data_IF_279088234947
#
_entry.id   IF_279088234947
#
_cell.length_a   1.000
_cell.length_b   1.000
_cell.length_c   1.000
_cell.angle_alpha   90.00
_cell.angle_beta   90.00
_cell.angle_gamma   90.00
#
_symmetry.space_group_name_H-M   'P 1'
#
loop_
_entity.id
_entity.type
_entity.pdbx_description
1 polymer ?
#
# COMPACT_ATOMS: atom_id res chain seq x y z
N UNK A 1 -26.30 19.98 24.46
CA UNK A 1 -25.40 18.89 24.50
C UNK A 1 -23.95 19.15 23.85
N UNK A 2 -22.92 19.00 24.61
CA UNK A 2 -21.53 19.48 24.78
C UNK A 2 -21.05 18.50 23.47
N UNK A 3 -20.65 18.71 22.23
CA UNK A 3 -20.13 18.47 21.14
C UNK A 3 -18.43 17.86 22.09
N UNK A 4 -18.07 16.65 22.64
CA UNK A 4 -16.64 16.20 22.95
C UNK A 4 -15.85 16.45 21.78
N UNK A 5 -14.61 17.55 22.21
CA UNK A 5 -13.88 17.63 20.96
C UNK A 5 -13.42 16.11 21.21
N UNK A 6 -12.92 15.38 19.86
CA UNK A 6 -12.20 14.12 19.35
C UNK A 6 -10.91 13.74 20.33
N UNK A 7 -9.88 14.97 20.43
CA UNK A 7 -8.62 15.08 21.42
C UNK A 7 -9.27 14.96 22.62
N UNK A 8 -9.92 14.99 23.42
CA UNK A 8 -10.33 14.45 24.45
C UNK A 8 -10.98 13.58 24.95
N UNK A 9 -11.73 12.84 24.26
CA UNK A 9 -11.90 11.03 23.71
C UNK A 9 -10.54 10.36 24.00
N UNK A 10 -9.96 10.78 22.50
CA UNK A 10 -8.48 10.27 22.50
C UNK A 10 -7.82 10.05 23.96
N UNK A 11 -7.75 11.09 24.56
CA UNK A 11 -6.73 11.33 25.60
C UNK A 11 -6.67 10.48 26.64
N UNK A 12 -8.67 10.40 26.98
CA UNK A 12 -9.19 9.15 28.08
C UNK A 12 -8.39 7.80 27.90
N UNK A 13 -8.65 8.14 26.22
CA UNK A 13 -8.68 6.19 26.11
C UNK A 13 -7.06 5.83 26.39
N UNK A 14 -6.04 6.83 25.70
CA UNK A 14 -4.77 6.60 26.13
C UNK A 14 -4.50 6.29 27.15
N UNK A 15 -5.43 7.45 28.13
CA UNK A 15 -4.73 7.22 30.25
C UNK A 15 -5.27 5.96 30.28
N UNK A 16 -6.73 5.88 29.67
CA UNK A 16 -7.63 4.30 30.26
C UNK A 16 -6.28 2.86 29.48
N UNK A 17 -5.66 3.21 28.47
CA UNK A 17 -4.65 2.54 28.14
C UNK A 17 -3.34 2.17 29.27
N UNK A 18 -2.97 3.27 29.08
CA UNK A 18 -1.72 3.46 30.36
C UNK A 18 -2.15 2.52 31.75
N UNK A 19 -2.72 3.45 32.39
CA UNK A 19 -3.41 2.67 33.93
C UNK A 19 -3.34 1.63 34.15
N UNK A 20 -3.55 0.46 32.62
CA UNK A 20 -3.95 -0.97 32.82
C UNK A 20 -2.74 -1.59 32.01
N UNK A 21 -1.42 -0.45 31.83
CA UNK A 21 -0.64 -1.26 31.44
C UNK A 21 -0.58 -1.60 30.12
N UNK A 22 -1.29 -1.35 29.00
CA UNK A 22 -1.22 -0.99 27.55
C UNK A 22 -0.05 0.14 27.23
N UNK A 23 0.80 -0.43 26.72
CA UNK A 23 1.62 0.75 25.88
C UNK A 23 0.89 1.41 24.32
N UNK A 24 1.11 2.73 24.53
CA UNK A 24 0.14 3.68 23.98
C UNK A 24 0.84 4.54 23.59
N UNK A 25 0.75 5.42 22.22
CA UNK A 25 1.19 6.13 21.74
C UNK A 25 0.56 7.01 21.38
N UNK A 26 0.68 8.56 21.16
CA UNK A 26 -0.08 9.10 20.49
C UNK A 26 0.85 9.86 18.96
N UNK A 27 0.03 9.74 17.60
CA UNK A 27 0.59 10.10 16.80
C UNK A 27 1.02 11.53 16.19
N UNK A 28 1.59 12.10 15.54
CA UNK A 28 1.59 13.31 15.08
C UNK A 28 0.06 13.48 14.52
N UNK A 29 -0.53 12.76 14.18
CA UNK A 29 -2.03 13.00 13.50
C UNK A 29 -3.54 13.09 14.53
N UNK A 30 -3.19 12.75 15.84
CA UNK A 30 -3.19 12.86 16.94
C UNK A 30 -4.26 11.51 17.32
N UNK A 31 -4.12 10.66 16.45
CA UNK A 31 -4.54 9.18 16.79
C UNK A 31 -3.79 8.33 17.67
N UNK A 32 -4.11 7.19 18.01
CA UNK A 32 -3.64 6.66 19.24
C UNK A 32 -2.65 5.55 18.44
N UNK A 33 -1.12 5.05 19.04
CA UNK A 33 -1.41 3.90 17.96
C UNK A 33 -0.71 2.82 19.57
N UNK A 34 -1.45 1.38 19.42
CA UNK A 34 -0.95 0.32 20.34
C UNK A 34 -0.25 -1.09 19.68
N UNK A 35 0.43 -1.33 19.83
CA UNK A 35 1.20 -2.16 19.26
C UNK A 35 1.00 -3.56 19.88
N UNK A 36 0.70 -4.79 18.89
CA UNK A 36 0.95 -6.27 19.74
C UNK A 36 2.38 -6.85 19.38
N UNK A 37 2.40 -7.81 20.36
CA UNK A 37 3.44 -8.67 21.17
C UNK A 37 4.09 -9.68 19.30
N UNK A 38 2.85 -9.76 19.02
CA UNK A 38 2.64 -10.87 17.99
C UNK A 38 3.32 -10.15 16.47
N UNK A 39 3.30 -8.71 16.61
CA UNK A 39 3.43 -8.25 15.30
C UNK A 39 1.87 -7.46 14.96
N UNK A 40 1.93 -6.22 14.34
CA UNK A 40 0.69 -5.61 14.40
C UNK A 40 0.77 -4.19 15.14
N UNK A 41 -0.62 -4.06 14.76
CA UNK A 41 -0.95 -2.68 15.55
C UNK A 41 -2.33 -2.02 15.56
N UNK A 42 -2.96 -1.57 16.85
CA UNK A 42 -4.29 -1.07 16.78
C UNK A 42 -3.92 0.58 16.67
N UNK A 43 -4.63 0.75 15.71
CA UNK A 43 -4.63 2.38 15.52
C UNK A 43 -6.81 2.91 16.01
N UNK A 44 -6.59 3.72 17.00
CA UNK A 44 -7.98 4.19 17.63
C UNK A 44 -7.66 5.50 16.74
N UNK A 45 -8.67 5.83 16.53
CA UNK A 45 -9.05 7.70 16.48
C UNK A 45 -10.93 7.57 16.17
N UNK A 46 -10.80 8.79 16.08
CA UNK A 46 -12.44 9.03 15.82
C UNK A 46 -12.82 9.02 14.68
N UNK A 47 -13.87 8.43 14.02
CA UNK A 47 -14.12 8.80 12.43
C UNK A 47 -15.41 9.44 12.90
N UNK A 48 -15.52 10.40 11.96
CA UNK A 48 -16.71 11.64 11.78
C UNK A 48 -17.41 11.14 10.72
N UNK A 49 -17.83 10.19 11.10
CA UNK A 49 -19.24 9.94 9.74
C UNK A 49 -20.31 10.79 10.40
N UNK A 50 -21.35 10.56 9.46
CA UNK A 50 -22.79 11.09 9.96
C UNK A 50 -23.25 10.89 11.52
N UNK A 51 -22.73 9.62 11.93
CA UNK A 51 -22.54 9.42 13.64
C UNK A 51 -21.08 9.32 13.81
N UNK A 52 -20.67 9.66 14.82
CA UNK A 52 -19.30 9.37 15.18
C UNK A 52 -19.01 8.67 15.87
N UNK A 53 -17.99 7.63 15.73
CA UNK A 53 -17.58 6.74 16.52
C UNK A 53 -16.28 6.85 16.69
N UNK A 54 -15.60 6.36 18.23
CA UNK A 54 -14.12 5.69 18.23
C UNK A 54 -14.24 4.57 17.58
N UNK A 55 -13.23 4.58 16.35
CA UNK A 55 -12.62 3.44 15.73
C UNK A 55 -11.34 2.62 16.67
N UNK A 56 -11.33 1.52 16.50
CA UNK A 56 -10.22 0.80 16.68
C UNK A 56 -9.94 0.03 15.86
N UNK A 57 -8.99 0.23 14.34
CA UNK A 57 -8.51 -0.12 13.28
C UNK A 57 -7.11 -1.24 14.10
N UNK A 58 -7.17 -2.60 14.14
CA UNK A 58 -6.53 -3.46 14.25
C UNK A 58 -5.89 -4.11 12.71
N UNK A 59 -4.53 -4.14 12.29
CA UNK A 59 -4.17 -4.87 11.26
C UNK A 59 -2.68 -5.37 11.65
N UNK A 60 -2.38 -6.57 10.84
CA UNK A 60 -1.44 -7.30 10.79
C UNK A 60 0.01 -6.41 10.17
N UNK A 61 1.07 -6.67 10.37
CA UNK A 61 2.15 -5.62 9.54
C UNK A 61 2.34 -6.57 7.75
N UNK A 62 1.78 -7.90 7.46
CA UNK A 62 2.16 -8.59 6.87
C UNK A 62 0.65 -8.54 5.51
N UNK A 63 0.82 -9.71 5.00
CA UNK A 63 -0.31 -9.97 3.87
C UNK A 63 0.54 -11.42 3.48
N UNK A 64 -0.22 -12.57 3.32
CA UNK A 64 -0.27 -13.74 2.27
C UNK A 64 -0.60 -14.05 0.87
N UNK A 65 -0.27 -14.93 0.39
CA UNK A 65 -0.23 -15.41 -1.24
C UNK A 65 -2.31 -15.19 -0.93
N UNK A 66 -2.44 -15.16 -2.39
CA UNK A 66 -3.91 -14.77 -2.71
C UNK A 66 -5.04 -16.31 -2.71
N UNK A 67 -3.42 -17.16 -2.86
CA UNK A 67 -3.94 -18.78 -2.71
C UNK A 67 -4.80 -19.10 -1.21
N UNK A 68 -4.12 -18.19 -0.21
CA UNK A 68 -4.05 -18.08 1.09
C UNK A 68 -5.73 -17.89 1.24
N UNK A 69 -6.39 -17.50 0.72
CA UNK A 69 -7.37 -16.68 0.59
C UNK A 69 -8.98 -16.80 1.66
N UNK A 70 -9.03 -18.41 1.16
CA UNK A 70 -10.25 -19.68 1.44
C UNK A 70 -9.97 -19.59 2.87
N UNK A 71 -8.76 -20.02 3.60
CA UNK A 71 -8.26 -20.32 4.99
C UNK A 71 -8.77 -19.44 5.40
N UNK A 72 -7.80 -18.04 5.10
CA UNK A 72 -8.42 -16.43 5.83
C UNK A 72 -10.08 -16.07 6.21
N UNK A 73 -10.61 -16.71 5.28
CA UNK A 73 -11.92 -16.35 4.95
C UNK A 73 -12.96 -17.63 6.02
N UNK A 74 -12.43 -18.51 5.97
CA UNK A 74 -12.81 -19.42 7.20
C UNK A 74 -12.82 -19.03 8.44
N UNK A 75 -11.18 -18.64 8.83
CA UNK A 75 -10.43 -17.98 10.40
C UNK A 75 -11.74 -16.58 10.49
N UNK A 76 -11.37 -15.37 9.54
CA UNK A 76 -12.48 -14.42 9.55
C UNK A 76 -13.94 -14.69 9.87
N UNK A 77 -14.73 -16.06 9.39
CA UNK A 77 -15.63 -16.16 9.44
C UNK A 77 -16.03 -17.00 11.22
N UNK A 78 -14.86 -17.96 11.32
CA UNK A 78 -15.15 -18.57 12.69
C UNK A 78 -15.10 -17.68 13.99
N UNK A 79 -13.75 -16.98 13.72
CA UNK A 79 -13.92 -15.82 14.98
C UNK A 79 -14.87 -14.41 14.55
N UNK A 80 -15.29 -13.99 13.31
CA UNK A 80 -17.01 -13.33 13.42
C UNK A 80 -18.12 -14.02 14.08
N UNK A 81 -18.03 -15.08 14.21
CA UNK A 81 -19.06 -16.26 15.01
C UNK A 81 -19.15 -15.96 16.37
N UNK A 82 -17.47 -17.01 16.87
CA UNK A 82 -17.19 -16.60 18.31
C UNK A 82 -17.00 -15.09 18.99
N UNK A 83 -16.55 -14.22 18.70
CA UNK A 83 -16.15 -13.00 18.56
C UNK A 83 -17.16 -12.13 18.15
N UNK A 84 -17.44 -10.61 19.69
CA UNK A 84 -18.04 -9.93 19.62
C UNK A 84 -17.09 -8.62 18.78
N UNK A 85 -16.24 -8.74 19.11
CA UNK A 85 -15.43 -7.48 18.58
C UNK A 85 -13.89 -8.24 18.91
N UNK A 86 -12.87 -7.67 17.90
CA UNK A 86 -13.06 -6.67 16.46
C UNK A 86 -14.06 -7.67 15.54
N UNK A 87 -14.17 -6.85 14.92
CA UNK A 87 -14.88 -7.63 13.46
C UNK A 87 -13.91 -7.97 12.85
N UNK A 88 -14.06 -9.06 12.13
CA UNK A 88 -12.58 -9.24 10.99
C UNK A 88 -12.72 -9.16 9.72
N UNK A 89 -12.30 -8.69 8.74
CA UNK A 89 -12.71 -8.42 7.44
C UNK A 89 -11.39 -8.84 7.06
N UNK A 90 -11.44 -9.80 5.68
CA UNK A 90 -10.31 -10.05 4.67
C UNK A 90 -10.34 -8.80 4.01
N UNK A 91 -8.80 -7.98 3.74
CA UNK A 91 -8.71 -7.14 2.99
C UNK A 91 -7.98 -7.85 1.54
N UNK A 92 -8.60 -7.59 0.24
CA UNK A 92 -8.06 -8.08 -0.69
C UNK A 92 -7.49 -7.34 -2.00
N UNK A 93 -8.05 -5.98 -1.60
CA UNK A 93 -7.53 -4.47 -2.52
C UNK A 93 -6.21 -4.72 -2.95
N UNK A 94 -5.16 -5.22 -2.44
CA UNK A 94 -3.85 -5.43 -3.13
C UNK A 94 -3.84 -6.87 -4.21
N UNK A 95 -3.21 -6.24 -5.21
CA UNK A 95 -3.01 -7.47 -6.24
C UNK A 95 -2.12 -8.30 -6.19
N UNK A 96 -0.94 -8.35 -4.97
CA UNK A 96 -0.34 -8.96 -4.64
C UNK A 96 -0.42 -10.11 -3.43
N UNK A 97 -1.59 -9.62 -2.70
CA UNK A 97 -1.35 -10.33 -1.58
C UNK A 97 -2.85 -9.71 -0.81
N UNK A 98 -3.02 -10.71 0.23
CA UNK A 98 -4.11 -11.19 0.70
C UNK A 98 -3.88 -10.06 2.49
N UNK A 99 -4.66 -9.60 3.38
CA UNK A 99 -4.43 -9.30 4.17
C UNK A 99 -6.19 -9.20 5.09
N UNK A 100 -5.69 -9.23 6.77
CA UNK A 100 -7.08 -9.05 7.85
C UNK A 100 -6.79 -7.19 8.16
N UNK A 101 -7.99 -6.96 8.47
CA UNK A 101 -8.26 -6.25 9.08
C UNK A 101 -9.33 -6.49 10.74
N UNK A 102 -9.34 -6.07 11.77
CA UNK A 102 -9.75 -5.86 12.84
C UNK A 102 -10.87 -4.61 12.99
N UNK A 103 -11.94 -5.06 13.59
CA UNK A 103 -12.90 -3.17 13.62
C UNK A 103 -13.43 -3.34 14.93
N UNK A 104 -13.71 -2.56 15.74
CA UNK A 104 -14.23 -1.98 16.98
C UNK A 104 -14.28 -1.24 16.97
N UNK A 105 -16.00 -0.87 17.17
CA UNK A 105 -16.63 0.40 16.97
C UNK A 105 -17.19 0.67 18.46
N UNK A 106 -16.96 2.02 18.96
CA UNK A 106 -17.88 2.90 19.82
C UNK A 106 -18.57 4.12 19.74
N UNK A 107 -20.02 4.26 19.48
CA UNK A 107 -20.30 5.29 19.63
C UNK A 107 -20.23 6.79 20.30
N UNK A 108 -19.93 7.77 19.36
CA UNK A 108 -19.26 8.93 20.23
C UNK A 108 -19.84 10.08 20.41
N UNK A 109 -21.53 9.71 19.17
CA UNK A 109 -22.89 10.89 19.32
C UNK A 109 -22.76 11.13 20.20
N UNK A 110 -22.97 10.29 21.45
CA UNK A 110 -23.07 10.92 22.70
C UNK A 110 -21.70 10.31 23.79
N UNK A 111 -21.48 11.42 24.57
CA UNK A 111 -20.57 11.41 25.36
C UNK A 111 -20.50 9.72 26.22
N UNK A 112 -19.57 9.09 26.01
CA UNK A 112 -19.39 8.04 26.84
C UNK A 112 -18.72 8.28 27.99
N UNK A 113 -19.08 7.65 29.40
CA UNK A 113 -18.45 7.85 30.64
C UNK A 113 -17.06 7.53 30.40
N UNK A 114 -16.21 7.00 31.45
CA UNK A 114 -14.45 7.20 31.23
C UNK A 114 -15.11 5.60 31.55
N UNK A 115 -15.96 4.51 32.47
CA UNK A 115 -16.00 3.85 32.65
C UNK A 115 -16.53 2.87 31.51
N UNK A 116 -17.40 3.55 30.67
CA UNK A 116 -18.10 3.05 29.53
C UNK A 116 -17.35 2.98 28.54
N UNK A 117 -16.04 4.21 28.27
CA UNK A 117 -14.60 4.02 27.43
C UNK A 117 -13.69 2.83 28.11
N UNK A 118 -13.53 2.48 29.23
CA UNK A 118 -12.81 1.68 29.90
C UNK A 118 -13.43 -0.09 29.32
N UNK A 119 -15.06 0.01 29.50
CA UNK A 119 -15.50 -1.52 29.69
C UNK A 119 -15.60 -1.71 28.27
N UNK A 120 -15.42 -0.91 27.38
CA UNK A 120 -15.49 -1.16 25.88
C UNK A 120 -13.90 -1.34 25.32
N UNK A 121 -13.00 0.08 25.58
CA UNK A 121 -11.56 0.18 24.91
C UNK A 121 -10.50 -1.29 25.65
N UNK A 122 -10.65 -2.16 27.03
CA UNK A 122 -9.97 -2.86 27.50
C UNK A 122 -9.95 -4.56 26.88
N UNK A 123 -11.40 -5.03 26.78
CA UNK A 123 -12.03 -5.96 26.44
C UNK A 123 -11.41 -5.66 24.53
N UNK A 124 -11.35 -4.52 23.60
CA UNK A 124 -11.19 -4.41 22.48
C UNK A 124 -9.97 -4.95 22.57
N UNK A 125 -9.33 -4.15 22.92
CA UNK A 125 -7.45 -4.04 22.91
C UNK A 125 -6.80 -5.88 23.11
N UNK A 126 -7.85 -6.09 24.10
CA UNK A 126 -7.32 -7.79 24.37
C UNK A 126 -7.52 -8.72 23.25
N UNK A 127 -8.79 -8.46 22.85
CA UNK A 127 -9.14 -9.23 21.65
C UNK A 127 -8.67 -9.10 20.52
N UNK A 128 -8.06 -7.87 20.27
CA UNK A 128 -6.92 -7.74 19.30
C UNK A 128 -5.42 -8.03 19.43
N UNK A 129 -4.91 -8.38 20.61
CA UNK A 129 -4.08 -9.09 20.94
C UNK A 129 -3.70 -10.56 20.61
N UNK A 130 -4.94 -10.85 20.76
CA UNK A 130 -5.81 -12.41 20.74
C UNK A 130 -5.71 -12.86 19.42
N UNK A 131 -6.54 -12.32 18.24
CA UNK A 131 -6.35 -12.14 17.15
C UNK A 131 -4.97 -11.96 16.42
N UNK A 132 -4.05 -11.34 16.71
CA UNK A 132 -2.82 -11.28 16.07
C UNK A 132 -1.89 -12.32 16.59
N UNK A 133 -2.30 -12.82 17.90
CA UNK A 133 -1.42 -14.24 18.20
C UNK A 133 -1.85 -15.79 17.52
N UNK A 134 -3.23 -15.37 17.18
CA UNK A 134 -4.06 -16.22 16.19
C UNK A 134 -3.56 -16.28 14.65
N UNK A 135 -3.56 -15.28 14.28
CA UNK A 135 -3.08 -14.78 12.99
C UNK A 135 -1.10 -15.14 12.76
N UNK A 136 -0.61 -15.31 13.69
CA UNK A 136 0.76 -15.53 13.89
C UNK A 136 1.04 -16.72 13.96
N UNK A 137 0.13 -17.63 14.37
CA UNK A 137 0.34 -19.17 14.67
C UNK A 137 0.12 -19.71 13.19
N UNK A 138 -1.74 -19.31 12.91
CA UNK A 138 -1.98 -19.90 11.91
C UNK A 138 -1.43 -19.34 9.97
N UNK A 139 -0.95 -18.27 10.15
CA UNK A 139 -0.66 -17.49 9.07
C UNK A 139 0.54 -16.34 9.34
N UNK A 140 2.08 -17.29 9.65
CA UNK A 140 3.41 -16.44 10.16
C UNK A 140 3.71 -14.83 8.84
N UNK A 141 2.92 -15.31 7.63
CA UNK A 141 2.95 -14.16 6.33
C UNK A 141 2.62 -13.17 7.00
N UNK A 142 1.47 -13.17 7.53
CA UNK A 142 0.63 -11.76 8.18
C UNK A 142 1.51 -11.11 9.29
N UNK A 143 2.45 -12.41 10.09
CA UNK A 143 2.84 -11.38 10.86
C UNK A 143 4.32 -11.10 10.85
N UNK A 144 4.94 -10.66 9.64
CA UNK A 144 5.98 -10.47 9.75
C UNK A 144 6.63 -9.44 10.87
N UNK A 145 8.00 -10.21 11.37
CA UNK A 145 8.93 -9.06 12.23
C UNK A 145 8.86 -7.76 11.49
N UNK A 146 8.91 -6.61 12.06
CA UNK A 146 9.06 -5.77 11.99
C UNK A 146 9.88 -5.56 10.72
N UNK A 147 10.10 -4.99 9.31
CA UNK A 147 10.71 -4.53 8.35
C UNK A 147 12.71 -4.26 9.41
N UNK A 148 13.23 -5.03 9.30
CA UNK A 148 14.38 -4.58 9.99
C UNK A 148 14.49 -3.47 10.30
N UNK A 149 15.17 -3.23 11.42
CA UNK A 149 14.73 -1.64 11.76
C UNK A 149 15.34 -0.73 10.74
N UNK A 150 14.68 0.08 10.39
CA UNK A 150 14.95 0.86 8.82
C UNK A 150 16.83 1.19 9.27
N UNK A 151 16.91 0.43 8.33
CA UNK A 151 18.26 -0.16 8.27
C UNK A 151 19.12 1.40 8.44
N UNK A 152 20.19 1.55 9.56
CA UNK A 152 19.91 2.82 10.01
C UNK A 152 20.86 3.88 8.65
N UNK A 153 20.19 4.87 8.63
CA UNK A 153 20.58 5.90 7.49
C UNK A 153 21.85 5.35 6.81
N UNK A 154 22.08 4.67 5.50
CA UNK A 154 23.10 3.48 5.52
C UNK A 154 24.44 4.56 5.13
N UNK A 155 25.72 4.73 6.15
CA UNK A 155 26.60 5.72 5.72
C UNK A 155 26.95 4.62 4.61
N UNK A 156 26.30 3.88 3.45
CA UNK A 156 27.25 3.41 2.18
C UNK A 156 27.16 4.31 1.24
N UNK A 157 28.42 4.44 0.64
CA UNK A 157 28.86 5.37 -0.18
C UNK A 157 27.58 5.75 -0.84
N UNK A 158 26.82 6.74 -1.92
CA UNK A 158 25.98 7.27 -2.59
C UNK A 158 26.75 7.18 -3.72
N UNK A 159 26.33 6.77 -4.92
CA UNK A 159 26.87 6.90 -6.26
C UNK A 159 25.97 8.17 -7.32
N UNK A 160 27.00 9.25 -7.62
CA UNK A 160 25.92 9.67 -8.87
C UNK A 160 24.89 8.68 -9.83
N UNK A 161 23.78 8.75 -9.79
CA UNK A 161 23.02 7.91 -10.71
C UNK A 161 23.34 8.36 -12.45
N UNK A 162 23.66 7.46 -13.41
CA UNK A 162 23.76 7.60 -14.39
C UNK A 162 23.18 6.56 -15.37
N UNK A 163 22.75 6.58 -16.65
CA UNK A 163 21.98 5.78 -18.07
C UNK A 163 22.88 4.56 -17.53
N UNK A 164 23.98 4.43 -17.68
CA UNK A 164 25.34 2.89 -17.20
C UNK A 164 24.56 2.47 -16.19
N UNK A 165 24.64 2.70 -15.12
CA UNK A 165 24.19 2.18 -13.90
C UNK A 165 22.61 1.54 -14.18
N UNK A 166 21.63 2.26 -14.81
CA UNK A 166 20.28 1.43 -14.82
C UNK A 166 20.66 0.06 -16.31
N UNK A 167 22.27 0.30 -17.21
CA UNK A 167 21.94 -0.43 -18.76
C UNK A 167 23.12 -1.81 -17.74
N UNK A 168 23.60 -1.72 -16.46
CA UNK A 168 24.23 -2.64 -15.85
C UNK A 168 23.03 -3.31 -14.87
N UNK A 169 22.20 -2.52 -14.68
CA UNK A 169 21.11 -3.78 -13.74
C UNK A 169 20.17 -4.36 -14.86
N UNK A 170 19.83 -3.74 -15.76
CA UNK A 170 18.63 -4.31 -16.66
C UNK A 170 18.46 -5.76 -16.89
N UNK A 171 20.31 -6.51 -17.30
CA UNK A 171 20.54 -7.77 -17.45
C UNK A 171 20.01 -8.69 -16.31
N UNK A 172 20.46 -7.94 -14.84
CA UNK A 172 20.01 -8.74 -13.64
C UNK A 172 18.57 -8.88 -13.00
N UNK A 173 17.86 -7.88 -13.90
CA UNK A 173 16.52 -8.40 -13.85
C UNK A 173 15.95 -9.07 -15.24
N UNK A 174 16.88 -9.56 -15.80
CA UNK A 174 15.71 -10.68 -16.80
C UNK A 174 15.87 -9.56 -18.12
N UNK A 175 15.76 -8.38 -18.41
CA UNK A 175 15.95 -7.33 -19.81
C UNK A 175 17.44 -7.59 -20.26
N UNK A 176 17.39 -8.72 -21.42
CA UNK A 176 18.73 -9.13 -21.87
C UNK A 176 19.14 -7.56 -23.37
N UNK A 177 17.78 -7.31 -23.74
CA UNK A 177 17.77 -6.43 -25.06
C UNK A 177 17.11 -5.63 -24.61
N UNK A 178 18.03 -4.31 -24.66
CA UNK A 178 17.33 -2.78 -24.70
C UNK A 178 18.50 -2.32 -25.72
N UNK A 179 17.99 -0.71 -26.03
CA UNK A 179 18.64 0.19 -26.80
C UNK A 179 18.57 1.71 -26.02
N UNK A 180 20.36 1.89 -25.88
CA UNK A 180 20.39 2.83 -25.55
C UNK A 180 20.16 4.41 -26.67
N UNK A 181 19.84 5.41 -26.63
CA UNK A 181 20.19 6.75 -27.22
C UNK A 181 21.32 7.72 -27.33
N UNK A 182 22.30 7.02 -25.88
CA UNK A 182 23.43 7.29 -25.58
C UNK A 182 23.44 8.69 -24.58
N UNK A 183 22.23 9.09 -24.60
CA UNK A 183 22.25 10.74 -24.03
C UNK A 183 21.05 10.97 -23.16
N UNK A 184 19.86 9.89 -23.33
CA UNK A 184 19.03 11.05 -22.57
C UNK A 184 17.90 9.18 -21.53
N UNK A 185 17.78 8.07 -22.59
CA UNK A 185 17.12 7.17 -22.17
C UNK A 185 17.55 5.66 -22.65
N UNK A 186 17.18 4.81 -21.94
CA UNK A 186 17.47 3.52 -22.11
C UNK A 186 15.59 2.58 -22.53
N UNK A 187 15.65 1.99 -23.99
CA UNK A 187 14.84 2.02 -23.82
C UNK A 187 14.62 0.01 -24.48
N UNK A 188 13.46 -0.67 -23.92
CA UNK A 188 13.31 -1.81 -23.77
C UNK A 188 12.08 -2.56 -23.71
N UNK A 189 11.38 -3.97 -24.85
CA UNK A 189 10.48 -3.95 -24.52
C UNK A 189 10.06 -5.29 -23.20
N UNK A 190 9.43 -5.32 -22.76
CA UNK A 190 8.90 -6.23 -21.91
C UNK A 190 7.59 -6.71 -21.81
N UNK A 191 7.63 -7.81 -22.07
CA UNK A 191 5.64 -8.44 -22.79
C UNK A 191 5.78 -7.34 -24.30
N UNK A 192 4.42 -6.68 -24.65
CA UNK A 192 4.08 -5.58 -25.20
C UNK A 192 4.22 -4.45 -25.26
N UNK A 193 4.91 -4.00 -23.80
CA UNK A 193 4.99 -2.82 -23.46
C UNK A 193 6.19 -2.24 -23.48
N UNK A 194 5.99 -1.26 -23.89
CA UNK A 194 7.74 -0.40 -24.37
C UNK A 194 8.10 0.10 -23.40
N UNK A 195 8.97 0.36 -22.00
CA UNK A 195 9.69 0.67 -21.51
C UNK A 195 10.67 2.12 -21.94
N UNK A 196 10.86 3.44 -21.17
CA UNK A 196 11.47 3.66 -21.17
C UNK A 196 12.20 4.13 -19.91
N UNK A 197 13.48 4.19 -19.81
CA UNK A 197 14.36 4.66 -18.28
C UNK A 197 15.27 5.88 -18.57
N UNK A 198 14.76 6.85 -18.23
CA UNK A 198 15.01 8.06 -18.47
C UNK A 198 15.27 8.77 -17.23
N UNK A 199 16.49 10.24 -17.77
CA UNK A 199 16.52 10.92 -16.85
C UNK A 199 16.19 12.34 -16.97
N UNK A 200 15.30 12.59 -15.91
CA UNK A 200 14.24 13.93 -16.29
C UNK A 200 15.47 15.12 -16.08
N UNK A 201 15.01 16.55 -16.34
CA UNK A 201 15.70 17.87 -16.33
C UNK A 201 16.01 18.21 -14.96
N UNK A 202 15.02 17.15 -13.65
CA UNK A 202 15.55 16.97 -12.26
C UNK A 202 16.31 16.09 -12.45
N UNK A 203 16.46 16.01 -11.04
CA UNK A 203 17.60 15.03 -10.39
C UNK A 203 16.88 13.47 -10.09
N UNK A 204 16.26 13.15 -11.11
CA UNK A 204 15.11 12.02 -11.05
C UNK A 204 15.52 11.36 -12.14
N UNK A 205 14.90 9.99 -12.09
CA UNK A 205 15.15 8.57 -12.67
C UNK A 205 13.31 8.08 -13.07
N UNK A 206 13.22 8.51 -14.06
CA UNK A 206 12.08 7.74 -14.78
C UNK A 206 11.62 6.77 -15.16
N UNK A 207 11.09 5.93 -15.00
CA UNK A 207 11.07 4.48 -15.91
C UNK A 207 9.57 4.90 -16.14
N UNK A 208 9.29 4.93 -17.74
CA UNK A 208 7.92 4.94 -18.42
C UNK A 208 7.43 3.71 -19.14
N UNK A 209 5.75 3.39 -18.78
CA UNK A 209 5.67 2.54 -19.79
C UNK A 209 4.90 2.78 -21.10
N UNK A 210 4.67 2.54 -21.74
CA UNK A 210 3.71 2.63 -22.64
C UNK A 210 2.86 1.53 -23.72
N UNK A 211 1.80 1.46 -23.76
CA UNK A 211 0.47 0.81 -23.90
C UNK A 211 -0.20 1.41 -25.18
N UNK A 212 -0.48 0.86 -26.29
CA UNK A 212 -1.37 1.38 -27.34
C UNK A 212 -2.46 0.35 -27.31
N UNK A 213 -3.96 0.94 -26.70
CA UNK A 213 -4.90 0.32 -26.84
C UNK A 213 -5.59 0.76 -28.42
N UNK A 214 -4.87 1.06 -29.49
CA UNK A 214 -5.91 1.70 -30.75
C UNK A 214 -6.80 2.39 -30.34
N UNK A 215 -7.11 3.02 -29.44
CA UNK A 215 -8.28 3.94 -29.31
C UNK A 215 -8.46 5.28 -29.99
N UNK A 216 -9.47 5.39 -30.37
CA UNK A 216 -9.80 6.93 -30.85
C UNK A 216 -9.85 7.29 -29.92
N UNK A 217 -9.91 9.17 -30.44
CA UNK A 217 -9.74 10.38 -29.11
C UNK A 217 -11.17 10.73 -28.72
N UNK A 218 -12.45 10.27 -28.97
CA UNK A 218 -13.64 9.81 -28.50
C UNK A 218 -13.95 9.39 -27.45
N UNK A 219 -13.13 8.24 -26.97
CA UNK A 219 -12.95 7.12 -25.96
C UNK A 219 -12.16 7.97 -24.83
N UNK A 220 -11.88 9.45 -25.01
CA UNK A 220 -10.53 10.09 -23.76
C UNK A 220 -11.30 10.29 -22.34
N UNK A 221 -12.26 10.87 -22.49
CA UNK A 221 -13.15 10.60 -20.93
C UNK A 221 -13.35 8.95 -20.51
N UNK A 222 -13.48 8.21 -20.98
CA UNK A 222 -13.85 6.94 -20.64
C UNK A 222 -12.39 6.64 -20.14
N UNK A 223 -11.18 6.37 -21.13
CA UNK A 223 -10.01 6.04 -20.72
C UNK A 223 -9.39 6.79 -19.58
N UNK A 224 -9.24 8.20 -19.79
CA UNK A 224 -9.07 8.89 -18.29
C UNK A 224 -9.56 8.44 -17.17
N UNK A 225 -10.72 8.16 -16.75
CA UNK A 225 -11.45 7.60 -15.30
C UNK A 225 -10.89 6.81 -15.32
N UNK A 226 -10.54 5.65 -15.95
CA UNK A 226 -9.32 4.01 -15.48
C UNK A 226 -8.74 4.49 -14.92
N UNK A 227 -7.60 5.02 -15.77
CA UNK A 227 -6.13 5.37 -15.61
C UNK A 227 -6.59 6.67 -13.95
N UNK A 228 -7.55 7.11 -13.93
CA UNK A 228 -8.19 8.06 -12.35
C UNK A 228 -7.88 7.06 -11.16
N UNK A 229 -9.24 6.00 -11.71
CA UNK A 229 -9.51 4.83 -10.73
C UNK A 229 -8.52 3.95 -10.46
N UNK A 230 -7.65 3.91 -11.51
CA UNK A 230 -6.36 3.03 -11.02
C UNK A 230 -5.23 3.95 -9.57
N UNK A 231 -5.54 5.18 -10.35
CA UNK A 231 -4.10 6.08 -9.75
C UNK A 231 -4.76 6.47 -8.33
N UNK A 232 -6.27 6.45 -7.93
CA UNK A 232 -6.54 6.21 -6.76
C UNK A 232 -6.56 5.03 -5.61
N UNK A 233 -6.11 4.04 -6.26
CA UNK A 233 -6.35 2.75 -5.36
C UNK A 233 -4.67 2.02 -5.23
N UNK A 234 -3.74 2.93 -6.33
CA UNK A 234 -2.30 2.25 -6.88
C UNK A 234 -1.18 3.27 -5.80
N UNK A 235 0.03 3.38 -5.68
CA UNK A 235 1.02 3.93 -5.43
C UNK A 235 2.28 3.21 -5.95
N UNK A 236 3.19 4.01 -6.14
CA UNK A 236 4.33 3.71 -7.04
C UNK A 236 4.38 4.39 -8.81
N UNK A 237 3.36 4.40 -9.27
CA UNK A 237 3.75 4.86 -10.72
C UNK A 237 2.16 5.67 -10.82
N UNK A 238 2.18 6.44 -12.00
CA UNK A 238 1.08 7.42 -12.32
C UNK A 238 0.41 7.04 -13.71
N UNK A 239 -0.80 6.68 -13.82
CA UNK A 239 -1.47 6.21 -15.39
C UNK A 239 -1.64 7.63 -15.91
N UNK A 240 -1.82 7.87 -17.05
CA UNK A 240 -2.34 8.78 -17.63
C UNK A 240 -2.81 9.03 -19.19
N UNK A 241 -3.49 9.62 -19.80
CA UNK A 241 -3.67 8.94 -21.32
C UNK A 241 -2.66 10.27 -22.00
N UNK A 242 -1.77 9.51 -23.34
CA UNK A 242 -1.62 10.52 -24.21
C UNK A 242 -2.06 10.63 -25.50
N UNK A 243 -2.33 11.54 -26.01
CA UNK A 243 -2.59 11.89 -27.45
C UNK A 243 -1.70 11.44 -28.28
N UNK A 244 -1.61 10.45 -29.06
CA UNK A 244 -0.71 10.54 -30.42
C UNK A 244 -1.92 11.18 -31.49
N UNK A 245 -1.02 11.13 -32.60
CA UNK A 245 -1.54 11.54 -34.09
C UNK A 245 -2.14 9.86 -34.57
N UNK A 246 -1.66 9.07 -34.23
CA UNK A 246 -2.72 7.47 -34.24
C UNK A 246 -3.60 7.27 -33.37
N UNK A 247 -3.87 8.17 -32.34
CA UNK A 247 -4.97 8.07 -30.82
C UNK A 247 -4.68 7.85 -29.58
N UNK A 248 -5.16 7.59 -28.75
CA UNK A 248 -5.04 7.26 -27.43
C UNK A 248 -4.09 6.21 -26.89
N UNK A 249 -2.72 7.02 -26.38
CA UNK A 249 -2.24 5.91 -25.26
C UNK A 249 -2.23 5.97 -24.22
N UNK A 250 -2.10 4.57 -23.51
CA UNK A 250 -1.98 4.68 -22.08
C UNK A 250 -0.46 5.04 -21.65
N UNK A 251 -0.22 5.59 -20.66
CA UNK A 251 0.97 6.17 -20.64
C UNK A 251 1.56 5.44 -18.72
N UNK A 252 1.93 5.34 -18.10
CA UNK A 252 2.66 5.14 -16.67
C UNK A 252 4.24 5.68 -16.27
N UNK A 253 4.27 6.12 -15.59
CA UNK A 253 5.54 6.80 -15.08
C UNK A 253 5.52 6.76 -14.03
N UNK A 254 6.46 6.11 -13.46
CA UNK A 254 7.48 5.44 -12.26
C UNK A 254 8.49 6.52 -11.78
N UNK A 255 8.41 7.16 -10.72
CA UNK A 255 9.85 8.34 -10.15
C UNK A 255 10.18 7.84 -9.05
N UNK A 256 11.83 7.81 -9.27
CA UNK A 256 12.66 8.17 -7.93
C UNK A 256 13.37 9.04 -8.38
N UNK A 257 13.83 9.79 -6.95
CA UNK A 257 14.65 10.70 -7.01
C UNK A 257 15.56 10.55 -6.53
N UNK A 258 17.31 10.90 -7.36
CA UNK A 258 18.10 10.73 -7.52
C UNK A 258 19.36 11.86 -6.97
N UNK A 259 18.42 13.26 -6.78
CA UNK A 259 19.58 14.00 -6.26
C UNK A 259 21.28 14.05 -5.79
N UNK A 260 20.41 12.80 -4.39
CA UNK A 260 21.74 12.64 -3.53
C UNK A 260 22.42 11.27 -3.93
N UNK A 261 22.11 10.97 -5.20
CA UNK A 261 22.39 9.69 -5.54
C UNK A 261 21.79 8.12 -5.11
N UNK A 262 22.15 7.07 -5.18
CA UNK A 262 21.65 5.60 -4.94
C UNK A 262 22.74 4.63 -4.84
N UNK A 263 22.33 3.97 -3.96
CA UNK A 263 23.38 2.51 -3.60
C UNK A 263 22.66 2.23 -4.69
N UNK A 264 23.60 0.98 -5.44
CA UNK A 264 23.48 -0.17 -6.51
C UNK A 264 21.96 -0.53 -5.62
N UNK A 265 22.21 -1.54 -4.49
CA UNK A 265 20.69 -2.15 -3.96
C UNK A 265 19.60 -1.54 -4.40
N UNK A 266 19.34 0.05 -4.04
CA UNK A 266 18.58 0.89 -4.49
C UNK A 266 18.13 1.01 -5.38
N UNK A 267 18.78 1.12 -5.88
CA UNK A 267 18.76 1.33 -7.77
C UNK A 267 18.26 0.14 -8.18
N UNK A 268 18.52 -0.93 -7.88
CA UNK A 268 17.93 -2.59 -8.13
C UNK A 268 16.85 -2.40 -8.00
N UNK A 269 16.37 -2.13 -6.74
CA UNK A 269 15.18 -1.97 -6.38
C UNK A 269 14.15 -0.70 -6.41
N UNK A 270 14.54 0.03 -6.95
CA UNK A 270 13.72 1.13 -7.65
C UNK A 270 13.59 0.30 -9.27
N UNK A 271 14.04 0.15 -9.95
CA UNK A 271 14.17 -0.29 -11.28
C UNK A 271 13.03 -1.58 -11.25
N UNK A 272 13.02 -2.33 -10.45
CA UNK A 272 12.09 -3.39 -10.35
C UNK A 272 10.89 -3.33 -9.51
N UNK A 273 10.48 -2.51 -8.62
CA UNK A 273 9.23 -2.09 -8.50
C UNK A 273 8.73 -1.04 -9.77
N UNK A 274 9.51 -0.28 -9.98
CA UNK A 274 8.84 0.49 -10.93
C UNK A 274 8.39 -0.35 -12.23
N UNK A 275 9.03 -1.40 -13.00
CA UNK A 275 8.55 -2.32 -13.73
C UNK A 275 7.65 -2.82 -13.44
N UNK A 276 7.35 -3.25 -11.67
CA UNK A 276 6.31 -4.19 -11.78
C UNK A 276 5.07 -3.60 -11.35
N UNK A 277 5.14 -2.07 -10.71
CA UNK A 277 3.79 -1.63 -10.66
C UNK A 277 3.29 -1.02 -12.24
N UNK A 278 4.23 -0.80 -13.27
CA UNK A 278 3.60 -0.27 -14.64
C UNK A 278 3.50 -1.68 -15.16
N UNK A 279 3.65 -2.83 -15.09
CA UNK A 279 3.00 -3.90 -15.71
C UNK A 279 1.88 -4.14 -14.98
N UNK A 280 1.38 -4.08 -13.80
CA UNK A 280 0.72 -3.86 -12.94
C UNK A 280 -0.79 -3.36 -13.68
N UNK A 281 0.14 -2.09 -13.76
CA UNK A 281 -0.94 -1.10 -14.10
C UNK A 281 -1.67 -1.09 -15.09
N UNK A 282 -0.61 -1.49 -16.11
CA UNK A 282 -0.98 -1.81 -17.61
C UNK A 282 -2.01 -2.72 -17.39
N UNK A 283 -1.20 -4.23 -17.37
CA UNK A 283 -2.12 -5.16 -17.37
C UNK A 283 -3.85 -4.83 -16.42
N UNK A 284 -4.31 -4.14 -15.24
CA UNK A 284 -5.14 -3.63 -14.82
C UNK A 284 -6.17 -2.81 -15.78
N UNK A 285 -5.35 -1.71 -16.26
CA UNK A 285 -6.21 -0.68 -17.16
C UNK A 285 -6.59 -1.96 -18.42
N UNK A 286 -5.46 -2.69 -19.04
CA UNK A 286 -6.10 -3.08 -20.30
C UNK A 286 -7.13 -3.99 -20.46
N UNK A 287 -7.12 -4.45 -19.15
CA UNK A 287 -7.89 -5.49 -18.96
C UNK A 287 -9.84 -5.24 -19.04
N UNK A 288 -10.13 -3.45 -18.09
CA UNK A 288 -10.74 -2.86 -18.45
C UNK A 288 -11.52 -2.08 -19.53
N UNK A 289 -10.22 -1.42 -20.02
CA UNK A 289 -10.56 -1.04 -21.81
C UNK A 289 -10.57 -2.39 -22.68
N UNK A 290 -10.11 -3.11 -22.92
CA UNK A 290 -10.13 -4.19 -24.11
C UNK A 290 -11.14 -5.25 -23.85
N UNK A 291 -10.78 -5.93 -22.76
CA UNK A 291 -10.95 -7.23 -21.50
C UNK A 291 -9.74 -8.10 -22.22
N UNK A 292 -8.82 -7.85 -22.53
CA UNK A 292 -7.31 -8.56 -22.69
C UNK A 292 -5.99 -7.89 -22.20
N UNK A 293 -5.11 -8.41 -21.67
CA UNK A 293 -3.73 -7.65 -21.44
C UNK A 293 -3.08 -8.09 -22.34
N UNK A 294 -1.74 -6.56 -22.73
CA UNK A 294 -0.66 -7.30 -23.12
C UNK A 294 0.38 -8.18 -22.47
N UNK A 295 -0.22 -7.72 -21.14
CA UNK A 295 1.24 -8.55 -20.18
C UNK A 295 1.17 -10.13 -20.05
N UNK A 296 1.93 -10.97 -20.20
CA UNK A 296 1.96 -12.30 -20.14
C UNK A 296 2.96 -12.54 -18.32
N UNK A 297 2.22 -13.00 -17.10
CA UNK A 297 2.66 -13.31 -16.35
C UNK A 297 3.64 -14.80 -16.08
N UNK A 298 4.46 -15.04 -15.76
CA UNK A 298 5.59 -16.10 -15.66
C UNK A 298 4.50 -17.14 -14.72
#
# INVERSE_FOLDING_TARGET
MSEIEPSLLLAHACTIARDNDVSCWTLPTGELLVPHAAGGSTFIFVDQLEEPVLHLHTSPRGGVDLSEISELAHLANEWNHDCLSPAVVVDYDQPDYVSVSGHSYLPADTSPSREQLAAFLLPALRNAEVLMDLLAQSHPGLVREASPELAPLADAPLEPFTLDSVAEILPLIGIQRFQSDGATAIYAWVNDVLFAFALDNGPSLIIKGHWDPSLDEAEFTRLFLICNGWNRAHHGAVAFCHHTPEGLQVRMDAATITAAGLTRPQLFSAIGRGLKHILHGIDDIAHEVTGASPVEWP
#
